data_IF_715762637267
#
_entry.id   IF_715762637267
#
_cell.length_a   1.000
_cell.length_b   1.000
_cell.length_c   1.000
_cell.angle_alpha   90.00
_cell.angle_beta   90.00
_cell.angle_gamma   90.00
#
_symmetry.space_group_name_H-M   'P 1'
#
loop_
_entity.id
_entity.type
_entity.pdbx_description
1 polymer ?
#
# COMPACT_ATOMS: atom_id res chain seq x y z
N UNK A 1 9.22 50.44 -3.08
CA UNK A 1 10.26 49.44 -2.09
C UNK A 1 9.65 49.34 -1.20
N UNK A 2 9.12 48.30 -0.56
CA UNK A 2 9.19 47.19 -1.21
C UNK A 2 7.70 46.58 -0.85
N UNK A 3 6.40 45.40 -1.22
CA UNK A 3 6.53 44.22 -1.77
C UNK A 3 6.67 43.07 -0.51
N UNK A 4 6.15 42.07 -0.71
CA UNK A 4 5.76 41.43 -0.11
C UNK A 4 4.53 41.17 1.36
N UNK A 5 3.84 40.21 1.75
CA UNK A 5 3.42 39.18 1.17
C UNK A 5 2.58 38.26 1.46
N UNK A 6 1.43 38.07 1.44
CA UNK A 6 0.02 37.32 2.16
C UNK A 6 0.80 36.12 1.98
N UNK A 7 1.30 35.14 2.60
CA UNK A 7 1.78 33.67 2.55
C UNK A 7 0.15 33.10 3.19
N UNK A 8 -0.71 33.11 2.15
CA UNK A 8 -1.83 32.15 2.75
C UNK A 8 -1.13 30.47 3.23
N UNK A 9 -1.76 29.45 4.50
CA UNK A 9 -2.05 28.44 4.84
C UNK A 9 -1.34 27.61 3.63
N UNK A 10 -0.89 26.36 3.46
CA UNK A 10 -1.19 25.29 3.24
C UNK A 10 -0.92 24.32 3.84
N UNK A 11 -1.75 23.91 3.95
CA UNK A 11 -1.82 22.29 5.34
C UNK A 11 -1.20 21.54 4.78
N UNK A 12 -0.71 20.71 5.55
CA UNK A 12 0.83 19.80 4.57
C UNK A 12 -0.26 18.16 4.30
N UNK A 13 -1.05 18.44 4.26
CA UNK A 13 -2.50 16.93 3.92
C UNK A 13 -2.64 16.69 2.32
N UNK A 14 -2.17 17.89 1.92
CA UNK A 14 -2.12 17.72 0.03
C UNK A 14 -0.68 17.31 -0.54
N UNK A 15 -0.20 16.72 -0.73
CA UNK A 15 0.70 15.87 -1.69
C UNK A 15 0.09 14.09 -1.75
N UNK A 16 -0.63 13.83 -2.09
CA UNK A 16 -0.98 12.48 -3.01
C UNK A 16 0.40 12.59 -3.74
N UNK A 17 1.18 12.12 -3.51
CA UNK A 17 2.01 10.94 -3.66
C UNK A 17 1.81 10.32 -5.11
N UNK A 18 1.31 10.82 -6.41
CA UNK A 18 1.60 10.01 -7.03
C UNK A 18 2.76 9.48 -7.69
N UNK A 19 3.43 8.77 -7.06
CA UNK A 19 4.58 8.30 -7.34
C UNK A 19 3.88 6.50 -8.11
N UNK A 20 3.43 6.77 -9.01
CA UNK A 20 3.74 5.28 -9.86
C UNK A 20 4.82 5.03 -10.52
N UNK A 21 5.21 3.75 -10.10
CA UNK A 21 6.32 2.98 -11.00
C UNK A 21 7.76 3.86 -10.69
N UNK A 22 8.21 4.18 -9.48
CA UNK A 22 9.37 4.26 -9.19
C UNK A 22 9.96 3.12 -8.51
N UNK A 23 10.89 2.38 -8.82
CA UNK A 23 12.01 1.71 -8.73
C UNK A 23 12.38 1.98 -6.79
N UNK A 24 12.00 1.08 -6.17
CA UNK A 24 12.78 1.11 -4.51
C UNK A 24 14.01 2.25 -4.63
N UNK A 25 14.06 3.47 -4.53
CA UNK A 25 15.25 4.56 -4.43
C UNK A 25 16.70 3.25 -3.37
N UNK A 26 17.17 3.55 -4.41
CA UNK A 26 18.52 2.57 -3.86
C UNK A 26 19.23 2.99 -2.29
N UNK A 27 18.96 2.25 -1.21
CA UNK A 27 19.25 2.32 0.17
C UNK A 27 20.45 3.03 0.20
N UNK A 28 21.42 2.63 -0.75
CA UNK A 28 23.04 3.69 -0.87
C UNK A 28 22.99 5.19 -1.09
N UNK A 29 22.04 5.18 -1.91
CA UNK A 29 21.40 7.13 -2.21
C UNK A 29 20.81 7.43 -1.09
N UNK A 30 20.25 6.93 0.16
CA UNK A 30 19.62 7.53 1.42
C UNK A 30 20.47 7.75 2.53
N UNK A 31 21.92 7.22 2.56
CA UNK A 31 22.70 7.15 3.60
C UNK A 31 23.99 8.02 3.19
N UNK A 32 24.80 8.40 3.99
CA UNK A 32 25.93 9.41 3.79
C UNK A 32 27.11 8.00 2.91
N UNK A 33 27.94 8.63 2.38
CA UNK A 33 29.35 7.59 2.04
C UNK A 33 30.44 7.51 2.75
N UNK A 34 29.95 8.28 3.83
CA UNK A 34 30.86 8.01 5.36
C UNK A 34 30.21 6.64 5.96
N UNK A 35 28.71 6.44 5.83
CA UNK A 35 27.94 5.65 6.86
C UNK A 35 28.53 4.00 5.61
N UNK A 36 28.44 4.29 4.38
CA UNK A 36 28.68 3.31 3.56
C UNK A 36 30.19 2.23 3.66
N UNK A 37 30.85 3.56 3.73
CA UNK A 37 32.76 2.98 4.17
C UNK A 37 32.75 2.08 5.31
N UNK A 38 32.01 2.75 6.34
CA UNK A 38 31.53 2.04 7.46
C UNK A 38 31.31 0.40 7.62
N UNK A 39 30.48 0.03 6.79
CA UNK A 39 29.77 -1.00 6.57
C UNK A 39 30.30 -1.78 5.79
N UNK A 40 30.58 -3.45 5.89
CA UNK A 40 30.45 -4.47 5.28
C UNK A 40 29.69 -4.59 4.23
N UNK A 41 30.34 -5.60 2.97
CA UNK A 41 29.49 -5.67 2.08
C UNK A 41 28.03 -6.38 2.10
N UNK A 42 27.90 -7.35 3.06
CA UNK A 42 26.67 -8.49 3.51
C UNK A 42 25.96 -7.40 4.32
N UNK A 43 26.33 -6.06 4.81
CA UNK A 43 25.38 -5.99 5.87
C UNK A 43 24.98 -4.82 4.54
N UNK A 44 25.45 -4.02 3.89
CA UNK A 44 25.19 -3.13 2.91
C UNK A 44 23.87 -3.99 2.28
N UNK A 45 24.21 -5.21 1.74
CA UNK A 45 22.75 -6.06 1.30
C UNK A 45 21.77 -6.13 2.09
N UNK A 46 21.86 -6.53 3.18
CA UNK A 46 20.92 -6.90 4.14
C UNK A 46 20.16 -5.22 4.48
N UNK A 47 20.64 -4.17 4.51
CA UNK A 47 20.10 -2.79 4.47
C UNK A 47 19.30 -2.60 3.24
N UNK A 48 19.62 -3.03 1.86
CA UNK A 48 19.24 -2.55 0.97
C UNK A 48 17.80 -3.65 1.10
N UNK A 49 17.90 -5.06 1.26
CA UNK A 49 16.37 -6.25 1.32
C UNK A 49 15.50 -5.56 2.67
N UNK A 50 16.02 -4.85 3.94
CA UNK A 50 15.39 -4.20 4.85
C UNK A 50 14.79 -2.74 3.91
N UNK A 51 15.00 -2.19 3.22
CA UNK A 51 14.13 -1.35 2.65
C UNK A 51 13.94 -0.96 1.71
N UNK A 52 14.11 -2.49 0.69
CA UNK A 52 12.84 -2.70 -0.32
C UNK A 52 11.78 -3.12 0.66
N UNK A 53 11.57 -4.12 1.49
CA UNK A 53 10.98 -4.89 2.33
C UNK A 53 9.79 -3.34 2.70
N UNK A 54 10.53 -2.41 3.32
CA UNK A 54 9.55 -0.95 3.75
C UNK A 54 9.10 -0.18 2.76
N UNK A 55 9.64 -0.18 1.69
CA UNK A 55 9.06 0.29 0.67
C UNK A 55 7.78 -0.40 0.19
N UNK A 56 8.14 -1.50 -0.68
CA UNK A 56 7.24 -2.04 -1.52
C UNK A 56 5.47 -2.56 -0.35
N UNK A 57 5.91 -2.69 0.93
CA UNK A 57 4.99 -2.43 2.06
C UNK A 57 3.86 -1.05 2.02
N UNK A 58 5.01 0.03 1.75
CA UNK A 58 4.30 1.29 2.00
C UNK A 58 3.80 1.84 0.49
N UNK A 59 4.26 1.32 -0.94
CA UNK A 59 3.30 1.34 -2.31
C UNK A 59 2.36 0.06 -1.67
N UNK A 60 1.92 -0.78 -1.34
CA UNK A 60 0.75 -1.23 -0.88
C UNK A 60 -0.41 -0.61 -0.09
N UNK A 61 0.34 -0.23 0.76
CA UNK A 61 -0.66 0.35 1.68
C UNK A 61 -1.23 1.49 1.03
N UNK A 62 -0.53 2.59 0.16
CA UNK A 62 -0.96 3.36 -1.27
C UNK A 62 -2.05 2.62 -1.99
N UNK A 63 -1.45 1.94 -2.69
CA UNK A 63 -2.54 1.05 -3.60
C UNK A 63 -4.01 0.86 -2.67
N UNK A 64 -3.87 0.17 -1.71
CA UNK A 64 -4.98 0.10 -1.03
C UNK A 64 -5.88 1.00 -0.64
N UNK A 65 -5.24 2.33 -0.29
CA UNK A 65 -5.73 3.40 0.63
C UNK A 65 -6.51 4.50 -0.94
N UNK A 66 -6.06 4.11 -1.96
CA UNK A 66 -6.37 4.39 -3.29
C UNK A 66 -7.76 3.61 -3.62
N UNK A 67 -7.69 2.46 -3.34
CA UNK A 67 -8.55 1.51 -3.93
C UNK A 67 -9.99 1.51 -2.71
N UNK A 68 -9.95 1.94 -1.24
CA UNK A 68 -10.31 2.16 -0.58
C UNK A 68 -10.90 3.65 -0.64
N UNK A 69 -10.44 5.49 -0.63
CA UNK A 69 -10.91 6.43 -0.55
C UNK A 69 -11.69 6.82 -2.20
N UNK A 70 -10.78 6.38 -2.91
CA UNK A 70 -11.15 6.73 -4.53
C UNK A 70 -12.50 5.87 -5.00
N UNK A 71 -12.32 4.66 -4.58
CA UNK A 71 -13.32 3.65 -5.09
C UNK A 71 -14.77 3.49 -4.01
N UNK A 72 -14.13 2.74 -2.82
CA UNK A 72 -15.09 2.25 -2.01
C UNK A 72 -15.71 3.11 -1.19
N UNK A 73 -15.25 4.85 -0.67
CA UNK A 73 -16.02 5.08 0.29
C UNK A 73 -16.76 6.34 -0.87
N UNK A 74 -16.22 6.56 -2.31
CA UNK A 74 -16.85 7.34 -3.22
C UNK A 74 -18.13 7.04 -3.84
N UNK A 75 -17.95 5.81 -4.10
CA UNK A 75 -18.97 4.58 -4.56
C UNK A 75 -20.60 4.47 -3.15
N UNK A 76 -19.65 4.65 -2.10
CA UNK A 76 -20.56 4.59 -1.01
C UNK A 76 -21.14 5.97 -1.28
N UNK A 77 -20.82 7.22 -0.79
CA UNK A 77 -21.03 8.24 -1.19
C UNK A 77 -22.09 9.16 -1.48
N UNK A 78 -21.75 8.94 -3.07
CA UNK A 78 -22.58 8.64 -4.13
C UNK A 78 -23.85 7.95 -4.51
N UNK A 79 -24.15 6.78 -3.75
CA UNK A 79 -24.79 5.75 -3.95
C UNK A 79 -25.26 5.28 -5.13
N UNK A 80 -23.92 4.84 -5.67
CA UNK A 80 -23.94 4.26 -7.21
C UNK A 80 -23.88 2.61 -6.60
N UNK A 81 -23.51 1.86 -5.96
CA UNK A 81 -23.57 0.66 -5.93
C UNK A 81 -24.88 -0.02 -4.23
N UNK A 82 -25.34 -0.73 -4.89
CA UNK A 82 -26.07 -1.57 -3.48
C UNK A 82 -25.23 -1.72 -2.48
N UNK A 83 -25.62 -1.84 -1.17
CA UNK A 83 -24.57 -2.50 0.13
C UNK A 83 -24.14 -4.07 -0.50
N UNK A 84 -25.06 -5.01 -1.19
CA UNK A 84 -25.05 -6.36 -2.13
C UNK A 84 -23.80 -6.41 -2.90
N UNK A 85 -23.58 -5.14 -3.69
CA UNK A 85 -22.72 -5.38 -4.67
C UNK A 85 -21.04 -4.68 -3.93
N UNK A 86 -21.67 -3.80 -3.23
CA UNK A 86 -20.34 -3.19 -2.63
C UNK A 86 -19.10 -4.44 -1.70
N UNK A 87 -20.38 -5.53 -1.07
CA UNK A 87 -19.91 -6.66 -0.23
C UNK A 87 -19.13 -7.33 -1.29
N UNK A 88 -19.96 -7.77 -2.66
CA UNK A 88 -19.20 -8.56 -3.21
C UNK A 88 -18.26 -7.81 -4.32
N UNK A 89 -17.98 -6.64 -4.24
CA UNK A 89 -16.85 -6.25 -5.06
C UNK A 89 -15.44 -5.94 -3.98
N UNK A 90 -15.80 -5.32 -2.78
CA UNK A 90 -14.73 -4.73 -2.21
C UNK A 90 -14.51 -5.69 -0.89
N UNK A 91 -15.47 -6.88 -0.90
CA UNK A 91 -15.21 -8.05 0.54
C UNK A 91 -14.53 -7.32 1.73
N UNK A 92 -13.54 -7.96 2.50
CA UNK A 92 -13.04 -7.28 3.35
C UNK A 92 -11.65 -6.74 3.49
N UNK A 93 -11.88 -5.49 2.29
CA UNK A 93 -10.92 -4.23 2.16
C UNK A 93 -10.29 -3.41 3.41
N UNK A 94 -11.70 -2.96 4.05
CA UNK A 94 -11.14 -2.42 5.93
C UNK A 94 -10.52 -3.10 5.91
N UNK A 95 -10.23 -4.40 6.26
CA UNK A 95 -9.71 -5.23 7.44
C UNK A 95 -8.05 -5.25 7.07
N UNK A 96 -7.96 -5.77 5.56
CA UNK A 96 -6.65 -5.68 4.66
C UNK A 96 -6.08 -4.63 4.76
N UNK A 97 -6.73 -3.50 4.51
CA UNK A 97 -6.06 -2.03 4.48
C UNK A 97 -5.53 -1.97 6.03
N UNK A 98 -6.26 -2.12 7.19
CA UNK A 98 -6.44 -1.89 8.53
C UNK A 98 -5.04 -2.70 9.10
N UNK A 99 -4.54 -4.13 8.40
CA UNK A 99 -3.69 -4.59 9.08
C UNK A 99 -2.10 -3.99 7.88
N UNK A 100 -2.19 -3.91 6.99
CA UNK A 100 -1.27 -3.27 6.16
C UNK A 100 -0.92 -1.89 6.73
N UNK A 101 -1.72 -1.35 7.02
CA UNK A 101 -1.21 0.17 8.28
C UNK A 101 -0.49 -0.07 8.90
N UNK A 102 -1.44 -0.99 9.64
CA UNK A 102 -0.27 -1.58 11.59
C UNK A 102 0.73 -1.64 10.87
N UNK A 103 0.98 -2.31 9.70
CA UNK A 103 1.91 -3.45 9.81
C UNK A 103 3.21 -2.23 9.49
N UNK A 104 3.35 -0.98 8.40
CA UNK A 104 3.42 -0.05 7.74
C UNK A 104 4.23 0.66 9.24
N UNK A 105 3.07 1.26 9.86
CA UNK A 105 3.44 1.73 11.26
C UNK A 105 4.33 0.87 12.27
N UNK A 106 4.27 0.09 12.36
CA UNK A 106 5.32 -1.42 13.17
C UNK A 106 6.96 -0.86 12.48
N UNK A 107 6.66 -0.72 10.72
CA UNK A 107 8.15 -0.55 9.97
C UNK A 107 8.88 0.69 9.97
N UNK A 108 7.83 2.05 10.39
CA UNK A 108 8.25 3.55 10.33
C UNK A 108 9.00 3.49 11.51
N UNK A 109 8.31 2.94 13.00
CA UNK A 109 8.70 2.92 14.24
C UNK A 109 10.02 1.84 14.66
N UNK A 110 10.50 0.99 13.58
CA UNK A 110 11.28 0.03 13.90
C UNK A 110 12.71 1.41 12.89
N UNK A 111 12.32 2.35 11.90
CA UNK A 111 12.95 3.22 10.94
C UNK A 111 13.65 4.47 12.34
N UNK A 112 12.44 4.73 13.30
CA UNK A 112 12.52 5.97 14.39
C UNK A 112 13.41 5.37 15.25
N UNK A 113 13.34 4.55 15.49
CA UNK A 113 14.37 3.96 16.60
C UNK A 113 15.89 3.75 16.38
N UNK A 114 15.96 3.39 15.10
CA UNK A 114 17.66 3.52 14.96
C UNK A 114 17.57 4.96 14.75
N UNK A 115 18.42 5.51 15.61
CA UNK A 115 19.23 6.81 14.98
C UNK A 115 20.09 7.43 13.57
N UNK A 116 20.51 6.34 13.34
CA UNK A 116 21.57 5.88 11.97
C UNK A 116 20.11 5.81 11.13
N UNK A 117 19.92 5.97 9.78
CA UNK A 117 19.38 5.44 8.53
C UNK A 117 19.96 3.80 8.88
N UNK A 118 20.59 2.62 9.21
CA UNK A 118 20.89 1.83 9.35
C UNK A 118 20.35 1.20 10.45
N UNK A 119 19.53 -0.04 10.03
CA UNK A 119 18.15 -0.70 10.45
C UNK A 119 19.36 -1.86 11.53
N UNK A 120 19.25 -1.48 13.00
CA UNK A 120 19.58 -2.91 13.86
C UNK A 120 18.95 -4.18 13.77
N UNK A 121 18.83 -4.77 14.88
CA UNK A 121 18.69 -6.01 14.88
C UNK A 121 17.03 -5.82 14.58
N UNK A 122 16.51 -6.86 13.67
CA UNK A 122 14.94 -7.00 13.13
C UNK A 122 13.73 -8.33 13.47
N UNK A 123 15.06 -9.19 13.79
CA UNK A 123 14.48 -10.64 13.64
C UNK A 123 13.12 -10.62 14.71
N UNK A 124 13.10 -10.06 15.63
CA UNK A 124 11.86 -9.93 16.71
C UNK A 124 10.90 -9.34 16.77
N UNK A 125 10.62 -8.40 15.60
CA UNK A 125 9.47 -7.61 15.13
C UNK A 125 9.39 -8.23 13.94
N UNK A 126 9.91 -8.81 12.91
CA UNK A 126 10.09 -9.90 11.96
C UNK A 126 8.90 -11.09 12.76
N UNK A 127 9.38 -11.80 13.55
CA UNK A 127 8.66 -12.56 14.51
C UNK A 127 7.22 -12.05 15.01
N UNK A 128 7.20 -11.06 15.39
CA UNK A 128 5.74 -10.40 15.52
C UNK A 128 5.27 -10.06 14.60
N UNK A 129 5.42 -9.72 13.53
CA UNK A 129 4.66 -9.89 12.11
C UNK A 129 4.08 -10.53 11.32
N UNK A 130 4.82 -11.60 11.51
CA UNK A 130 4.48 -13.38 10.36
C UNK A 130 4.58 -13.93 11.41
N UNK A 131 4.47 -14.04 12.74
CA UNK A 131 4.80 -15.61 13.05
C UNK A 131 3.14 -15.72 14.52
N UNK A 132 2.59 -16.65 14.72
CA UNK A 132 1.72 -16.51 15.45
C UNK A 132 0.12 -15.73 15.53
N UNK A 133 -0.43 -15.21 16.27
CA UNK A 133 -1.82 -14.48 16.32
C UNK A 133 -1.96 -13.68 14.45
N UNK A 134 -0.68 -12.94 14.70
CA UNK A 134 -0.25 -11.65 13.74
C UNK A 134 -0.55 -12.28 12.22
N UNK A 135 0.69 -13.68 11.87
CA UNK A 135 0.31 -14.69 10.96
C UNK A 135 -1.12 -15.02 10.59
N UNK A 136 -1.35 -15.69 11.26
CA UNK A 136 -3.02 -15.82 11.26
C UNK A 136 -4.17 -15.25 10.57
N UNK A 137 -4.26 -13.95 11.34
CA UNK A 137 -4.66 -12.75 11.01
C UNK A 137 -4.94 -12.38 9.53
N UNK A 138 -3.49 -12.03 9.37
CA UNK A 138 -2.82 -11.45 7.52
C UNK A 138 -3.16 -12.79 6.86
N UNK A 139 -2.80 -13.82 6.84
CA UNK A 139 -3.36 -15.03 6.06
C UNK A 139 -4.83 -15.05 6.03
N UNK A 140 -5.30 -14.96 6.78
CA UNK A 140 -7.30 -14.94 6.74
C UNK A 140 -7.36 -14.48 6.10
N UNK A 141 -7.13 -13.05 6.22
CA UNK A 141 -7.67 -11.63 5.47
C UNK A 141 -7.06 -11.59 4.35
N UNK A 142 -6.09 -11.89 4.31
CA UNK A 142 -5.24 -11.74 2.44
C UNK A 142 -6.15 -12.76 1.69
N UNK A 143 -6.07 -14.29 2.53
CA UNK A 143 -7.02 -15.33 1.62
C UNK A 143 -8.47 -15.03 1.41
N UNK A 144 -9.25 -14.02 2.13
CA UNK A 144 -10.74 -13.53 2.01
C UNK A 144 -10.64 -12.41 0.57
N UNK A 145 -9.65 -11.96 0.90
CA UNK A 145 -9.70 -11.05 -0.09
C UNK A 145 -8.99 -11.07 -1.74
N UNK A 146 -7.86 -12.09 -1.64
CA UNK A 146 -7.50 -12.96 -2.43
C UNK A 146 -8.77 -13.65 -3.58
N UNK A 147 -9.65 -14.72 -2.51
CA UNK A 147 -10.34 -15.69 -3.32
C UNK A 147 -11.62 -14.82 -3.78
N UNK A 148 -11.59 -13.58 -3.61
CA UNK A 148 -13.01 -12.99 -4.03
C UNK A 148 -13.14 -12.46 -5.46
N UNK A 149 -11.45 -11.84 -5.73
CA UNK A 149 -11.10 -11.69 -6.72
C UNK A 149 -11.88 -11.79 -8.05
N UNK A 150 -11.50 -12.68 -8.38
CA UNK A 150 -12.54 -13.49 -9.79
C UNK A 150 -13.96 -12.67 -9.94
N UNK A 151 -14.99 -12.68 -8.24
CA UNK A 151 -16.16 -12.51 -8.40
C UNK A 151 -16.59 -11.01 -8.70
N UNK A 152 -15.49 -10.54 -7.79
CA UNK A 152 -15.70 -8.92 -7.79
C UNK A 152 -15.65 -8.22 -9.27
N UNK A 153 -14.32 -8.86 -10.01
CA UNK A 153 -14.10 -8.45 -11.18
C UNK A 153 -15.78 -8.76 -12.32
N UNK A 154 -15.88 -9.64 -11.96
CA UNK A 154 -17.55 -10.23 -12.93
C UNK A 154 -18.52 -9.44 -12.30
N UNK A 155 -18.81 -8.82 -10.69
CA UNK A 155 -20.01 -7.90 -10.54
C UNK A 155 -18.95 -6.82 -11.41
N UNK A 156 -18.10 -6.21 -11.38
CA UNK A 156 -17.94 -4.74 -11.81
C UNK A 156 -17.92 -4.88 -13.56
N UNK A 157 -17.55 -5.87 -14.22
CA UNK A 157 -17.96 -6.49 -15.29
C UNK A 157 -19.30 -6.01 -15.58
N UNK A 158 -20.30 -7.01 -14.94
CA UNK A 158 -21.67 -6.73 -14.67
C UNK A 158 -22.24 -5.46 -14.79
N UNK A 159 -21.67 -4.88 -14.00
CA UNK A 159 -22.49 -3.57 -12.97
C UNK A 159 -21.82 -2.30 -14.18
N UNK A 160 -21.01 -2.91 -14.80
CA UNK A 160 -20.21 -1.20 -16.15
C UNK A 160 -21.22 -1.27 -17.76
N UNK A 161 -21.87 -3.25 -17.69
CA UNK A 161 -22.43 -2.93 -19.01
C UNK A 161 -24.37 -2.82 -18.50
N UNK A 162 -24.57 -2.37 -16.89
CA UNK A 162 -26.16 -2.83 -17.12
C UNK A 162 -26.14 -0.47 -16.71
N UNK A 163 -24.82 -0.12 -15.91
CA UNK A 163 -25.48 1.36 -15.02
C UNK A 163 -24.88 2.22 -15.83
N UNK A 164 -24.82 2.64 -16.98
CA UNK A 164 -24.38 3.76 -16.89
C UNK A 164 -23.33 5.12 -16.01
N UNK A 165 -23.97 4.93 -14.90
CA UNK A 165 -23.55 5.82 -13.78
C UNK A 165 -21.95 5.33 -13.38
N UNK A 166 -22.26 3.96 -12.92
CA UNK A 166 -20.99 3.09 -12.37
C UNK A 166 -19.99 2.70 -13.98
N UNK A 167 -20.20 2.75 -14.75
CA UNK A 167 -19.24 2.56 -16.44
C UNK A 167 -18.74 4.20 -16.04
N UNK A 168 -19.01 5.36 -15.84
CA UNK A 168 -18.43 6.57 -16.26
C UNK A 168 -17.47 6.85 -15.01
N UNK A 169 -18.82 6.40 -13.67
CA UNK A 169 -17.36 6.58 -12.16
C UNK A 169 -16.19 5.81 -12.71
N UNK A 170 -16.21 4.05 -13.07
CA UNK A 170 -15.19 4.11 -13.38
C UNK A 170 -14.17 4.44 -14.25
N UNK A 171 -14.81 4.77 -15.46
CA UNK A 171 -14.03 5.60 -16.47
C UNK A 171 -12.93 6.32 -16.10
N UNK A 172 -13.69 7.41 -15.42
CA UNK A 172 -12.78 8.61 -14.71
C UNK A 172 -11.76 8.24 -13.94
N UNK A 173 -12.03 7.37 -12.52
CA UNK A 173 -11.12 6.81 -11.89
C UNK A 173 -10.29 6.28 -12.06
N UNK A 174 -10.16 5.49 -12.94
CA UNK A 174 -9.53 4.12 -13.92
C UNK A 174 -8.69 5.36 -15.01
N UNK A 175 -8.79 6.45 -15.30
CA UNK A 175 -8.11 7.02 -16.45
C UNK A 175 -7.00 8.23 -15.34
N UNK A 176 -7.53 8.23 -13.92
CA UNK A 176 -6.19 8.65 -12.82
C UNK A 176 -5.04 7.55 -12.41
N UNK A 177 -5.23 6.52 -13.17
CA UNK A 177 -3.93 6.07 -12.92
C UNK A 177 -3.79 4.44 -12.10
N UNK A 178 -4.71 3.61 -12.26
CA UNK A 178 -5.07 2.59 -11.72
C UNK A 178 -5.39 1.49 -13.06
N UNK A 179 -4.51 0.65 -12.77
CA UNK A 179 -4.71 -0.69 -13.13
C UNK A 179 -5.18 -1.64 -12.61
N UNK A 180 -6.22 -1.77 -12.56
CA UNK A 180 -6.67 -3.15 -11.47
C UNK A 180 -6.88 -4.62 -12.08
N UNK A 181 -5.58 -4.74 -12.97
CA UNK A 181 -6.02 -5.75 -14.00
C UNK A 181 -4.62 -6.70 -13.49
N UNK A 182 -3.51 -6.34 -12.58
CA UNK A 182 -2.72 -7.27 -12.46
C UNK A 182 -1.39 -7.38 -10.72
N UNK A 183 -1.84 -5.77 -10.39
CA UNK A 183 -0.78 -5.88 -9.24
C UNK A 183 -1.53 -6.13 -8.23
N UNK A 184 -2.09 -5.79 -7.84
CA UNK A 184 -2.76 -5.78 -6.56
C UNK A 184 -2.10 -7.40 -5.49
N UNK A 185 -2.63 -7.93 -6.03
CA UNK A 185 -2.88 -9.74 -6.57
C UNK A 185 -2.00 -10.71 -6.30
N UNK A 186 -1.08 -9.77 -7.53
CA UNK A 186 0.19 -10.91 -8.00
C UNK A 186 1.20 -11.06 -6.89
N UNK A 187 1.30 -9.57 -6.65
CA UNK A 187 2.83 -9.15 -5.14
C UNK A 187 1.93 -9.98 -4.26
N UNK A 188 1.00 -9.69 -3.48
CA UNK A 188 0.45 -10.65 -2.42
C UNK A 188 1.10 -12.14 -2.35
N UNK A 189 0.39 -12.73 -3.01
CA UNK A 189 0.53 -14.08 -3.47
C UNK A 189 1.64 -14.30 -3.91
N UNK A 190 2.88 -13.80 -4.76
CA UNK A 190 4.00 -13.98 -4.56
C UNK A 190 5.03 -13.67 -3.50
N UNK A 191 4.46 -12.83 -2.44
CA UNK A 191 5.45 -12.86 -1.45
C UNK A 191 5.04 -13.88 -0.48
N UNK A 192 3.80 -14.19 -0.13
CA UNK A 192 3.48 -15.39 0.82
C UNK A 192 3.56 -16.75 0.35
N UNK A 193 3.97 -16.83 -1.04
CA UNK A 193 4.21 -18.29 -1.66
C UNK A 193 5.66 -18.48 -1.92
N UNK A 194 6.41 -17.33 -1.49
CA UNK A 194 7.79 -17.25 -1.82
C UNK A 194 8.68 -17.93 -0.32
N UNK A 195 7.93 -17.86 0.80
CA UNK A 195 7.91 -18.47 1.83
C UNK A 195 8.17 -20.31 1.90
N UNK A 196 8.29 -20.94 1.36
CA UNK A 196 8.77 -22.04 1.69
C UNK A 196 10.31 -22.70 0.92
#
# INVERSE_FOLDING_TARGET
MDSVGFADVQSEDELYDFDMDTDPPNWQQLVSREVLMGLKPYEIKRQEVINELFYTERAHVRTLKVLHNVFYQRVTREGILSSSDKRKIFSNLEDILGLHVALNDQMKAVRKRNETSVIGQIGEDLLSWFSGPAEEKLKHATATFCSNQPFALEVIKSRQKKDSRFQTFVQVNFTQGFKLHEDVAGDQCSVMNGCR
#
